data_IF_938639556647
#
_entry.id   IF_938639556647
#
_cell.length_a   1.000
_cell.length_b   1.000
_cell.length_c   1.000
_cell.angle_alpha   90.00
_cell.angle_beta   90.00
_cell.angle_gamma   90.00
#
_symmetry.space_group_name_H-M   'P 1'
#
loop_
_entity.id
_entity.type
_entity.pdbx_description
1 polymer ?
#
# COMPACT_ATOMS: atom_id res chain seq x y z
N UNK A 1 15.94 -12.91 -10.32
CA UNK A 1 14.66 -13.55 -10.22
C UNK A 1 14.12 -12.13 -9.83
N UNK A 2 12.96 -11.56 -9.73
CA UNK A 2 12.28 -10.44 -8.88
C UNK A 2 11.04 -11.40 -8.10
N UNK A 3 11.89 -11.63 -6.83
CA UNK A 3 10.73 -12.18 -5.85
C UNK A 3 9.34 -11.08 -5.50
N UNK A 4 8.15 -10.99 -6.06
CA UNK A 4 7.11 -10.56 -5.77
C UNK A 4 7.03 -10.86 -4.39
N UNK A 5 6.91 -10.48 -3.49
CA UNK A 5 6.89 -10.89 -2.10
C UNK A 5 5.08 -10.25 -2.08
N UNK A 6 4.18 -11.24 -1.37
CA UNK A 6 2.64 -10.72 -1.05
C UNK A 6 2.63 -10.81 0.18
N UNK A 7 2.11 -9.45 0.65
CA UNK A 7 1.70 -9.20 2.13
C UNK A 7 0.43 -8.96 2.98
N UNK A 8 0.11 -9.34 3.78
CA UNK A 8 -1.18 -9.12 4.01
C UNK A 8 -2.12 -7.95 4.46
N UNK A 9 -2.97 -7.97 4.30
CA UNK A 9 -3.74 -6.40 5.22
C UNK A 9 -3.08 -6.42 6.23
N UNK A 10 -2.67 -7.39 7.33
CA UNK A 10 -2.13 -6.37 8.71
C UNK A 10 -0.97 -6.16 8.43
N UNK A 11 -0.11 -6.83 7.33
CA UNK A 11 1.47 -6.55 7.58
C UNK A 11 1.62 -4.65 6.87
N UNK A 12 0.63 -5.01 5.95
CA UNK A 12 0.51 -3.45 5.01
C UNK A 12 0.10 -2.38 6.06
N UNK A 13 -1.12 -2.80 7.14
CA UNK A 13 -1.34 -1.89 8.38
C UNK A 13 0.21 -1.27 9.27
N UNK A 14 0.99 -2.58 9.54
CA UNK A 14 1.69 -2.72 9.99
C UNK A 14 2.90 -1.37 9.02
N UNK A 15 3.24 -1.68 7.81
CA UNK A 15 4.10 -0.86 7.23
C UNK A 15 3.78 0.59 6.74
N UNK A 16 2.14 0.99 6.69
CA UNK A 16 1.98 2.43 6.50
C UNK A 16 1.93 3.04 7.55
N UNK A 17 1.34 2.13 8.56
CA UNK A 17 1.11 2.88 10.02
C UNK A 17 -0.74 3.56 9.64
N UNK A 18 -1.04 3.20 9.35
CA UNK A 18 -2.69 3.10 8.59
C UNK A 18 -3.47 2.10 9.18
N UNK A 19 -4.41 2.43 9.56
CA UNK A 19 -5.59 1.91 10.00
C UNK A 19 -6.63 1.28 8.72
N UNK A 20 -7.39 -0.10 8.34
CA UNK A 20 -7.77 -0.54 7.59
C UNK A 20 -8.77 0.25 7.38
N UNK A 21 -9.68 1.01 8.08
CA UNK A 21 -10.75 1.97 7.33
C UNK A 21 -10.18 3.27 6.91
N UNK A 22 -8.91 3.92 7.06
CA UNK A 22 -8.07 4.54 5.96
C UNK A 22 -7.66 4.00 4.61
N UNK A 23 -6.61 2.72 4.88
CA UNK A 23 -6.39 2.49 3.58
C UNK A 23 -7.58 2.00 2.38
N UNK A 24 -8.45 1.54 3.07
CA UNK A 24 -9.91 1.41 2.92
C UNK A 24 -10.44 2.74 1.48
N UNK A 25 -10.23 4.05 2.66
CA UNK A 25 -10.67 5.33 2.22
C UNK A 25 -9.39 5.77 0.84
N UNK A 26 -8.59 5.31 1.18
CA UNK A 26 -7.19 5.75 -0.04
C UNK A 26 -7.50 4.87 -1.22
N UNK A 27 -8.09 3.00 -0.92
CA UNK A 27 -8.44 2.31 -1.88
C UNK A 27 -9.85 2.99 -2.49
N UNK A 28 -10.53 3.43 -2.44
CA UNK A 28 -11.93 4.24 -2.79
C UNK A 28 -11.20 5.47 -3.58
N UNK A 29 -10.76 6.37 -3.03
CA UNK A 29 -10.00 7.37 -3.64
C UNK A 29 -9.05 7.29 -5.24
N UNK A 30 -8.69 5.85 -5.22
CA UNK A 30 -7.31 5.33 -5.93
C UNK A 30 -6.29 6.48 -5.96
N UNK A 31 -5.92 6.43 -4.55
CA UNK A 31 -4.89 7.19 -3.94
C UNK A 31 -3.90 5.55 -3.36
N UNK A 32 -4.44 4.63 -3.29
CA UNK A 32 -3.58 3.47 -2.37
C UNK A 32 -3.45 1.89 -3.56
N UNK A 33 -2.52 1.55 -3.66
CA UNK A 33 -2.85 -0.06 -4.38
C UNK A 33 -3.34 -0.94 -4.09
N UNK A 34 -4.04 -1.73 -5.17
CA UNK A 34 -5.43 -2.20 -5.17
C UNK A 34 -4.52 -3.43 -4.73
N UNK A 35 -5.11 -4.28 -3.66
CA UNK A 35 -4.61 -5.71 -3.33
C UNK A 35 -4.94 -6.40 -5.25
N UNK A 36 -3.91 -8.02 -4.68
CA UNK A 36 -4.05 -8.98 -5.83
C UNK A 36 -5.15 -10.02 -5.13
N UNK A 37 -6.17 -10.07 -5.34
CA UNK A 37 -7.52 -11.29 -5.50
C UNK A 37 -7.22 -12.40 -6.42
N UNK A 38 -6.52 -13.04 -5.46
CA UNK A 38 -6.45 -14.30 -6.94
C UNK A 38 -7.54 -15.75 -5.97
N UNK A 39 -8.71 -15.17 -6.42
CA UNK A 39 -10.36 -15.96 -6.11
C UNK A 39 -10.54 -16.15 -4.70
N UNK A 40 -10.81 -16.50 -4.16
CA UNK A 40 -11.28 -17.06 -2.69
C UNK A 40 -10.44 -16.60 -1.02
N UNK A 41 -9.03 -15.79 -2.13
CA UNK A 41 -8.09 -15.59 -1.00
C UNK A 41 -8.17 -14.61 -0.14
N UNK A 42 -7.54 -13.88 0.76
CA UNK A 42 -7.80 -13.03 1.27
C UNK A 42 -6.73 -11.79 0.38
N UNK A 43 -7.42 -10.86 0.62
CA UNK A 43 -6.88 -9.21 -0.20
C UNK A 43 -5.48 -9.79 0.32
N UNK A 44 -4.11 -10.09 -0.53
CA UNK A 44 -3.02 -9.67 -0.97
C UNK A 44 -2.38 -8.47 -1.29
N UNK A 45 -1.14 -7.73 -0.90
CA UNK A 45 -0.24 -7.03 -1.55
C UNK A 45 0.14 -7.02 -2.18
N UNK A 46 1.43 -6.58 -3.42
CA UNK A 46 2.63 -6.68 -3.87
C UNK A 46 3.10 -5.80 -3.07
N UNK A 47 4.61 -5.99 -1.86
CA UNK A 47 5.27 -5.25 -1.37
C UNK A 47 5.52 -4.37 -1.62
N UNK A 48 6.52 -4.74 -3.29
CA UNK A 48 7.40 -3.75 -3.92
C UNK A 48 5.88 -2.11 -3.89
N UNK A 49 4.71 -2.67 -4.72
CA UNK A 49 3.97 -1.55 -4.84
C UNK A 49 3.64 -0.87 -3.73
N UNK A 50 3.31 -1.17 -2.20
CA UNK A 50 3.03 -0.22 -1.11
C UNK A 50 4.66 0.03 -0.41
N UNK A 51 6.07 -0.30 -0.95
CA UNK A 51 6.88 0.37 -1.11
C UNK A 51 7.07 2.13 -1.59
N UNK A 52 6.75 1.85 -2.71
CA UNK A 52 6.99 2.51 -3.75
C UNK A 52 5.80 3.73 -3.56
N UNK A 53 4.74 3.18 -3.15
CA UNK A 53 3.48 4.15 -2.38
C UNK A 53 3.83 5.21 -1.37
N UNK A 54 4.94 4.36 -0.46
CA UNK A 54 5.31 4.95 0.55
C UNK A 54 6.40 6.60 0.05
N UNK A 55 7.26 5.52 -0.58
CA UNK A 55 8.00 6.82 -1.53
C UNK A 55 7.70 7.55 -1.93
N UNK A 56 6.84 7.50 -2.49
CA UNK A 56 5.87 8.67 -3.22
C UNK A 56 5.49 9.70 -2.54
N UNK A 57 4.70 9.27 -1.08
CA UNK A 57 3.98 10.41 -0.48
C UNK A 57 5.02 10.77 0.38
N UNK A 58 6.37 10.59 0.73
CA UNK A 58 7.50 11.06 1.43
C UNK A 58 8.05 11.82 0.80
N UNK A 59 8.50 11.61 -0.53
CA UNK A 59 8.91 12.39 -1.86
C UNK A 59 7.95 13.79 -2.09
N UNK A 60 7.09 13.74 -2.00
CA UNK A 60 5.47 14.49 -2.16
C UNK A 60 5.41 15.90 -1.25
N UNK A 61 5.96 14.70 0.23
CA UNK A 61 5.97 16.16 1.56
C UNK A 61 7.28 16.98 0.95
N UNK A 62 8.30 16.39 0.43
CA UNK A 62 9.49 17.42 0.73
C UNK A 62 9.66 18.34 -0.59
N UNK A 63 7.98 18.37 -1.04
CA UNK A 63 8.08 20.02 -2.15
C UNK A 63 7.38 20.98 -1.40
N UNK A 64 7.13 20.89 -0.16
CA UNK A 64 6.48 21.99 1.00
C UNK A 64 7.64 22.66 1.47
N UNK A 65 8.82 22.44 2.00
CA UNK A 65 9.57 23.23 2.45
C UNK A 65 10.82 23.74 1.35
N UNK A 66 10.54 24.56 0.89
CA UNK A 66 11.53 25.63 0.40
C UNK A 66 10.92 27.08 0.73
#
# INVERSE_FOLDING_TARGET
>A
MTEATLICLADVMKKVGLKKSWIDHLMQQGDFPKPVRRGIQPEEWVEKKIDEWIINKTSSRKKAQG
#
